data_IF_744904366081
#
_entry.id   IF_744904366081
#
_cell.length_a   1.000
_cell.length_b   1.000
_cell.length_c   1.000
_cell.angle_alpha   90.00
_cell.angle_beta   90.00
_cell.angle_gamma   90.00
#
_symmetry.space_group_name_H-M   'P 1'
#
loop_
_entity.id
_entity.type
_entity.pdbx_description
1 polymer ?
#
# COMPACT_ATOMS: atom_id res chain seq x y z
N UNK A 1 13.07 53.56 48.87
CA UNK A 1 13.98 53.91 47.42
C UNK A 1 14.06 52.14 46.67
N UNK A 2 13.22 51.63 46.04
CA UNK A 2 13.11 50.60 45.26
C UNK A 2 14.24 51.03 44.17
N UNK A 3 14.58 50.46 43.01
CA UNK A 3 14.11 49.23 41.94
C UNK A 3 14.96 48.14 42.11
N UNK A 4 14.63 46.95 42.42
CA UNK A 4 13.72 46.30 40.83
C UNK A 4 15.08 46.17 39.96
N UNK A 5 15.04 44.61 39.72
CA UNK A 5 15.11 44.22 38.27
C UNK A 5 15.14 42.90 37.71
N UNK A 6 13.69 41.86 38.03
CA UNK A 6 13.83 40.74 37.33
C UNK A 6 14.31 40.60 35.81
N UNK A 7 14.98 40.07 35.23
CA UNK A 7 15.35 39.89 33.98
C UNK A 7 14.42 38.00 34.13
N UNK A 8 13.32 38.26 33.73
CA UNK A 8 12.66 36.94 32.53
C UNK A 8 13.61 36.54 31.83
N UNK A 9 14.11 35.25 31.60
CA UNK A 9 14.42 34.62 30.55
C UNK A 9 13.36 34.15 29.82
N UNK A 10 13.22 35.26 28.69
CA UNK A 10 12.44 34.81 27.32
C UNK A 10 12.40 33.57 27.18
N UNK A 11 11.25 32.59 26.73
CA UNK A 11 11.50 31.47 26.56
C UNK A 11 11.44 32.06 24.67
N UNK A 12 12.54 31.67 24.28
CA UNK A 12 12.84 31.32 22.73
C UNK A 12 11.49 30.90 22.40
N UNK A 13 10.78 31.44 21.80
CA UNK A 13 9.70 30.72 20.61
C UNK A 13 10.76 30.83 19.68
N UNK A 14 11.23 28.85 19.39
CA UNK A 14 11.69 28.57 18.25
C UNK A 14 11.25 28.78 17.36
N UNK A 15 11.78 29.17 16.28
CA UNK A 15 10.75 29.42 14.54
C UNK A 15 9.45 27.99 14.62
N UNK A 16 8.58 29.03 14.34
CA UNK A 16 7.43 27.73 14.10
C UNK A 16 7.78 26.70 13.12
N UNK A 17 7.25 25.38 13.68
CA UNK A 17 7.35 23.96 12.85
C UNK A 17 7.05 24.49 11.34
N UNK A 18 8.61 24.56 10.48
CA UNK A 18 7.91 24.70 9.02
C UNK A 18 7.15 23.62 8.73
N UNK A 19 5.97 23.96 7.56
CA UNK A 19 5.32 22.75 7.08
C UNK A 19 5.80 21.83 6.99
N UNK A 20 4.98 20.71 7.95
CA UNK A 20 5.33 19.05 7.84
C UNK A 20 5.92 18.36 6.56
N UNK A 21 7.02 17.64 6.92
CA UNK A 21 7.20 16.86 5.73
C UNK A 21 6.18 16.42 4.80
N UNK A 22 5.54 16.50 3.77
CA UNK A 22 5.14 15.55 3.19
C UNK A 22 4.31 14.83 3.00
N UNK A 23 5.79 13.84 3.60
CA UNK A 23 5.73 12.52 3.83
C UNK A 23 5.44 12.25 5.53
N UNK A 24 5.89 13.17 6.61
CA UNK A 24 5.10 12.70 7.66
C UNK A 24 3.83 12.90 8.28
N UNK A 25 3.61 13.94 6.91
CA UNK A 25 1.79 13.90 7.01
C UNK A 25 0.45 13.06 6.66
N UNK A 26 1.55 12.37 5.34
CA UNK A 26 0.62 11.23 4.87
C UNK A 26 1.06 9.96 5.40
N UNK A 27 2.06 9.68 6.18
CA UNK A 27 2.19 8.39 7.20
C UNK A 27 1.27 8.80 8.74
N UNK A 28 1.45 9.99 8.90
CA UNK A 28 -0.01 10.00 10.22
C UNK A 28 -1.12 10.08 9.36
N UNK A 29 -1.80 9.87 8.47
CA UNK A 29 -2.92 9.34 7.98
C UNK A 29 -2.92 8.25 7.07
N UNK A 30 -1.83 7.36 6.75
CA UNK A 30 -1.75 5.83 6.21
C UNK A 30 -0.22 5.34 6.69
N UNK A 31 0.02 5.00 8.11
CA UNK A 31 1.04 4.38 8.67
C UNK A 31 1.69 3.21 8.06
N UNK A 32 0.54 2.58 7.49
CA UNK A 32 0.74 1.23 6.62
C UNK A 32 2.01 1.46 5.32
N UNK A 33 1.89 3.15 4.54
CA UNK A 33 3.01 3.10 3.57
C UNK A 33 3.96 3.34 4.11
N UNK A 34 4.54 3.28 5.58
CA UNK A 34 5.95 2.78 6.24
C UNK A 34 6.72 1.62 5.85
N UNK A 35 5.70 0.67 4.94
CA UNK A 35 6.38 -0.86 4.75
C UNK A 35 7.41 -0.30 3.38
N UNK A 36 7.12 0.64 2.58
CA UNK A 36 7.73 0.46 1.47
C UNK A 36 8.90 2.03 1.98
N UNK A 37 9.20 2.50 2.92
CA UNK A 37 10.06 3.10 3.38
C UNK A 37 10.20 4.36 2.68
N UNK A 38 10.84 5.41 3.75
CA UNK A 38 10.57 7.03 3.82
C UNK A 38 11.17 7.34 2.26
N UNK A 39 12.57 6.87 1.38
CA UNK A 39 13.03 7.26 0.39
C UNK A 39 12.10 7.03 -0.66
N UNK A 40 11.36 5.86 -0.78
CA UNK A 40 10.13 5.36 -1.85
C UNK A 40 9.21 6.73 -1.32
N UNK A 41 8.45 6.99 -0.49
CA UNK A 41 7.51 7.96 -0.05
C UNK A 41 7.62 9.26 -0.65
N UNK A 42 8.88 9.80 -0.20
CA UNK A 42 9.62 11.24 -0.72
C UNK A 42 9.59 11.08 -2.48
N UNK A 43 10.05 9.68 -3.06
CA UNK A 43 9.83 9.80 -4.58
C UNK A 43 8.86 9.91 -5.42
N UNK A 44 7.59 8.97 -4.71
CA UNK A 44 6.57 9.37 -4.92
C UNK A 44 4.94 9.99 -4.49
N UNK A 45 5.12 10.27 -3.51
CA UNK A 45 4.31 11.23 -2.57
C UNK A 45 3.53 12.66 -3.78
N UNK A 46 4.79 13.36 -3.90
CA UNK A 46 4.58 14.49 -4.85
C UNK A 46 3.78 13.89 -5.95
N UNK A 47 4.09 12.89 -6.60
CA UNK A 47 3.33 12.61 -8.66
C UNK A 47 2.59 11.35 -8.19
N UNK A 48 1.93 10.67 -6.96
CA UNK A 48 1.16 9.65 -6.99
C UNK A 48 0.37 9.51 -6.19
N UNK A 49 0.12 10.72 -5.25
CA UNK A 49 -0.78 10.97 -3.69
C UNK A 49 -2.08 9.83 -3.78
N UNK A 50 -2.78 10.01 -5.12
CA UNK A 50 -3.74 9.14 -5.11
C UNK A 50 -3.55 7.42 -4.62
N UNK A 51 -2.84 6.85 -5.91
CA UNK A 51 -2.40 5.76 -6.14
C UNK A 51 -1.52 5.09 -4.43
N UNK A 52 -0.69 5.84 -3.86
CA UNK A 52 -0.62 5.75 -2.67
C UNK A 52 -2.00 5.50 -1.57
N UNK A 53 -2.80 6.04 -1.73
CA UNK A 53 -4.02 6.02 -0.77
C UNK A 53 -4.45 4.81 -1.16
N UNK A 54 -4.50 4.24 -2.44
CA UNK A 54 -5.11 2.96 -2.76
C UNK A 54 -4.30 2.22 -2.36
N UNK A 55 -3.18 1.90 -2.50
CA UNK A 55 -2.14 1.22 -1.80
C UNK A 55 -2.13 0.62 -0.49
N UNK A 56 -2.15 2.16 0.17
CA UNK A 56 -2.41 1.78 1.87
C UNK A 56 -4.10 1.65 2.21
N UNK A 57 -5.56 1.79 1.53
CA UNK A 57 -6.30 1.05 1.67
C UNK A 57 -6.17 -0.64 1.37
N UNK A 58 -5.05 -0.86 0.62
CA UNK A 58 -5.36 -2.18 0.41
C UNK A 58 -4.55 -2.86 1.58
N UNK A 59 -3.78 -2.39 1.90
CA UNK A 59 -2.68 -2.67 3.03
C UNK A 59 -3.47 -2.81 4.26
N UNK A 60 -4.30 -1.56 4.44
CA UNK A 60 -4.97 -1.47 5.92
C UNK A 60 -5.90 -2.53 5.83
N UNK A 61 -6.82 -3.21 4.61
CA UNK A 61 -7.91 -4.35 4.72
C UNK A 61 -6.99 -5.59 4.87
N UNK A 62 -5.73 -5.83 4.55
CA UNK A 62 -4.62 -6.86 4.32
C UNK A 62 -3.62 -6.60 4.90
N UNK A 63 -3.65 -6.33 6.36
CA UNK A 63 -2.33 -6.21 6.94
C UNK A 63 -0.92 -7.03 6.91
N UNK A 64 -0.87 -8.76 6.16
CA UNK A 64 0.21 -9.05 5.53
C UNK A 64 0.51 -8.68 4.72
N UNK A 65 0.08 -7.98 4.22
CA UNK A 65 1.26 -7.24 2.65
C UNK A 65 2.06 -6.72 2.92
N UNK A 66 2.25 -5.44 4.03
CA UNK A 66 3.20 -4.65 4.87
C UNK A 66 4.28 -5.74 5.25
N UNK A 67 3.58 -6.94 5.91
CA UNK A 67 4.94 -7.99 6.18
C UNK A 67 5.88 -7.98 5.31
N UNK A 68 4.59 -8.32 4.12
CA UNK A 68 5.97 -8.94 2.44
C UNK A 68 6.92 -8.08 2.35
N UNK A 69 6.30 -6.63 2.34
CA UNK A 69 7.11 -5.32 1.66
C UNK A 69 8.32 -5.36 2.96
N UNK A 70 8.26 -5.35 4.30
CA UNK A 70 9.36 -5.19 4.85
C UNK A 70 10.05 -6.37 5.21
N UNK A 71 10.05 -7.72 4.68
CA UNK A 71 10.82 -8.91 4.87
C UNK A 71 11.34 -8.98 3.17
N UNK A 72 10.58 -8.36 2.47
CA UNK A 72 11.59 -8.66 1.13
C UNK A 72 11.39 -7.73 0.47
N UNK A 73 12.33 -6.39 0.51
CA UNK A 73 12.20 -4.75 -0.12
C UNK A 73 12.48 -5.66 -1.69
N UNK A 74 11.17 -5.18 -2.00
CA UNK A 74 11.79 -5.07 -4.13
C UNK A 74 12.02 -3.56 -4.10
N UNK A 75 13.50 -3.33 -4.87
CA UNK A 75 14.05 -2.29 -5.09
C UNK A 75 13.09 -1.16 -5.83
N UNK A 76 12.46 -0.53 -4.84
CA UNK A 76 11.42 0.77 -5.44
C UNK A 76 10.54 0.67 -6.24
N UNK A 77 9.61 -0.11 -5.90
CA UNK A 77 8.29 -0.53 -7.14
C UNK A 77 7.83 0.58 -7.55
N UNK A 78 7.99 1.13 -9.00
CA UNK A 78 7.09 2.03 -9.56
C UNK A 78 5.36 1.88 -8.74
N UNK A 79 4.72 2.66 -7.65
CA UNK A 79 3.07 2.44 -7.70
C UNK A 79 2.16 2.24 -8.35
N UNK A 80 1.98 2.66 -9.55
CA UNK A 80 1.39 1.59 -10.45
C UNK A 80 1.71 0.16 -10.92
N UNK A 81 3.01 -0.31 -10.78
CA UNK A 81 3.34 -1.73 -11.10
C UNK A 81 2.67 -2.26 -9.04
N UNK A 82 2.55 -1.77 -8.15
CA UNK A 82 2.06 -2.56 -7.28
C UNK A 82 0.70 -2.88 -7.10
N UNK A 83 -0.24 -3.82 -7.18
CA UNK A 83 -1.76 -4.40 -8.07
C UNK A 83 -2.36 -5.00 -6.29
N UNK A 84 -3.35 -5.50 -6.30
CA UNK A 84 -3.66 -6.24 -5.11
C UNK A 84 -4.62 -6.94 -5.84
N UNK A 85 -4.71 -8.52 -5.91
CA UNK A 85 -6.04 -8.87 -6.16
C UNK A 85 -6.82 -9.77 -5.19
N UNK A 86 -8.09 -9.80 -5.12
CA UNK A 86 -8.98 -11.02 -4.00
C UNK A 86 -9.79 -11.63 -5.09
N UNK A 87 -9.74 -12.87 -4.66
CA UNK A 87 -10.63 -13.58 -5.27
C UNK A 87 -12.01 -13.53 -4.92
N UNK A 88 -12.85 -13.57 -5.98
CA UNK A 88 -14.23 -12.91 -6.08
C UNK A 88 -14.96 -13.87 -4.62
N UNK A 89 -14.79 -15.30 -4.37
CA UNK A 89 -15.26 -15.74 -3.50
C UNK A 89 -14.37 -15.47 -2.39
N UNK A 90 -13.76 -14.49 -1.87
CA UNK A 90 -13.37 -14.03 -0.72
C UNK A 90 -12.30 -14.71 -0.06
N UNK A 91 -11.42 -15.80 -0.33
CA UNK A 91 -11.09 -17.25 -0.11
C UNK A 91 -9.15 -16.68 0.17
N UNK A 92 -8.69 -15.92 -0.94
CA UNK A 92 -7.35 -15.27 -1.23
C UNK A 92 -7.55 -14.21 -1.53
N UNK A 93 -6.17 -13.57 -1.47
CA UNK A 93 -6.27 -12.05 -1.49
C UNK A 93 -4.53 -11.90 -1.99
N UNK A 94 -4.55 -11.28 -2.93
CA UNK A 94 -2.47 -11.02 -3.46
C UNK A 94 -2.39 -10.04 -3.71
N UNK A 95 -0.72 -9.71 -3.35
CA UNK A 95 0.12 -8.79 -3.70
C UNK A 95 0.97 -8.89 -4.92
N UNK A 96 0.66 -8.15 -6.09
CA UNK A 96 1.69 -7.78 -6.91
C UNK A 96 2.54 -6.87 -6.79
N UNK A 97 3.96 -6.61 -7.00
CA UNK A 97 4.65 -5.87 -6.84
C UNK A 97 5.37 -5.67 -8.32
N UNK A 98 5.45 -6.80 -8.84
CA UNK A 98 5.90 -6.82 -9.99
C UNK A 98 5.17 -7.91 -11.15
N UNK A 99 5.72 -8.12 -12.61
CA UNK A 99 5.24 -9.58 -13.38
C UNK A 99 5.93 -10.55 -12.32
N UNK A 100 7.04 -10.60 -11.87
CA UNK A 100 7.58 -11.56 -11.09
C UNK A 100 7.33 -12.14 -9.60
N UNK A 101 6.68 -10.83 -9.13
CA UNK A 101 7.03 -11.05 -7.49
C UNK A 101 5.50 -10.72 -6.89
N UNK A 102 5.05 -11.94 -7.24
CA UNK A 102 3.26 -12.08 -6.44
C UNK A 102 3.46 -12.84 -5.46
N UNK A 103 2.81 -12.24 -4.41
CA UNK A 103 2.49 -12.81 -2.80
C UNK A 103 0.87 -13.37 -2.36
N UNK A 104 0.35 -14.66 -2.20
CA UNK A 104 -0.53 -14.59 -2.07
C UNK A 104 -0.87 -15.21 -0.57
N UNK A 105 -1.98 -14.93 0.06
CA UNK A 105 -2.75 -15.12 1.71
C UNK A 105 -3.79 -15.96 1.55
N UNK A 106 -3.62 -17.18 1.48
CA UNK A 106 -4.97 -18.03 1.72
C UNK A 106 -5.10 -18.68 3.13
N UNK A 107 -6.38 -18.25 3.92
CA UNK A 107 -6.09 -19.34 5.22
C UNK A 107 -5.32 -18.95 6.42
N UNK A 108 -4.52 -17.25 5.85
CA UNK A 108 -3.48 -16.84 7.00
C UNK A 108 -2.17 -17.60 6.59
N UNK A 109 -2.05 -18.50 5.36
CA UNK A 109 -0.06 -18.85 5.01
C UNK A 109 -0.63 -17.93 4.32
N UNK A 110 0.84 -17.28 4.09
CA UNK A 110 1.48 -16.26 3.10
C UNK A 110 2.77 -16.86 2.22
N UNK A 111 2.64 -16.69 0.70
CA UNK A 111 3.72 -16.81 0.14
C UNK A 111 3.64 -16.45 -1.10
N UNK A 112 4.57 -16.64 -1.32
CA UNK A 112 5.08 -16.62 -3.06
C UNK A 112 4.39 -17.14 -3.83
N UNK A 113 3.55 -16.73 -5.04
CA UNK A 113 2.85 -17.33 -6.30
C UNK A 113 3.03 -17.08 -7.40
N UNK A 114 3.38 -18.00 -8.33
CA UNK A 114 3.55 -17.70 -9.63
C UNK A 114 1.89 -17.39 -10.16
N UNK A 115 1.32 -15.98 -10.12
CA UNK A 115 -0.24 -15.95 -10.78
C UNK A 115 -0.03 -15.34 -11.73
N UNK A 116 -0.90 -16.10 -12.94
CA UNK A 116 -0.86 -15.38 -14.31
C UNK A 116 -2.01 -15.00 -14.46
N UNK A 117 -2.57 -13.85 -14.51
CA UNK A 117 -3.88 -13.61 -14.80
C UNK A 117 -3.97 -12.64 -16.44
N UNK A 118 -5.49 -13.02 -16.91
CA UNK A 118 -5.94 -12.31 -17.88
C UNK A 118 -7.32 -11.67 -17.72
N UNK A 119 -7.48 -10.62 -18.09
CA UNK A 119 -8.37 -9.68 -17.88
C UNK A 119 -9.94 -10.49 -18.44
N UNK A 120 -10.91 -10.62 -17.90
CA UNK A 120 -12.04 -11.09 -18.08
C UNK A 120 -13.11 -10.51 -18.42
N UNK A 121 -13.87 -9.08 -17.44
CA UNK A 121 -14.50 -7.95 -17.73
C UNK A 121 -14.69 -7.09 -16.86
N UNK A 122 -15.70 -6.20 -16.68
CA UNK A 122 -15.67 -5.52 -15.21
C UNK A 122 -16.93 -5.53 -14.63
N UNK A 123 -17.10 -5.43 -13.82
CA UNK A 123 -17.83 -5.43 -12.78
C UNK A 123 -17.60 -4.31 -11.32
N UNK A 124 -19.46 -4.63 -10.80
CA UNK A 124 -18.78 -3.50 -9.74
C UNK A 124 -18.73 -4.44 -8.45
N UNK A 125 -17.90 -3.71 -7.91
CA UNK A 125 -17.10 -4.59 -6.57
C UNK A 125 -17.13 -3.35 -5.69
N UNK A 126 -17.36 -3.29 -4.40
CA UNK A 126 -17.70 -2.56 -3.07
C UNK A 126 -18.03 -1.24 -3.50
N UNK A 127 -19.02 -1.36 -4.66
CA UNK A 127 -20.05 -0.21 -5.28
C UNK A 127 -18.73 1.02 -5.95
N UNK A 128 -17.82 0.34 -6.49
CA UNK A 128 -16.62 0.69 -7.84
C UNK A 128 -17.38 -0.59 -9.06
N UNK A 129 -16.72 0.24 -10.05
CA UNK A 129 -16.27 -0.82 -11.45
C UNK A 129 -14.66 -0.89 -11.06
N UNK A 130 -15.00 -2.51 -11.60
CA UNK A 130 -12.69 -2.85 -11.24
C UNK A 130 -12.87 -4.00 -12.22
N UNK A 131 -11.73 -4.18 -12.18
CA UNK A 131 -11.61 -5.42 -13.62
C UNK A 131 -11.89 -6.41 -12.89
N UNK A 132 -12.17 -7.23 -13.42
CA UNK A 132 -12.15 -9.40 -12.84
C UNK A 132 -10.85 -9.96 -14.17
N UNK A 133 -10.50 -10.48 -13.42
CA UNK A 133 -9.22 -11.27 -13.94
C UNK A 133 -9.95 -12.85 -13.85
N UNK A 134 -9.21 -13.60 -14.77
CA UNK A 134 -8.78 -15.26 -14.45
C UNK A 134 -7.97 -15.88 -15.01
N UNK A 135 -7.28 -16.65 -14.07
CA UNK A 135 -6.24 -17.46 -14.46
C UNK A 135 -5.98 -17.43 -15.91
N UNK A 136 -4.49 -17.55 -16.56
CA UNK A 136 -4.54 -18.06 -17.97
C UNK A 136 -3.26 -19.26 -18.06
N UNK A 137 -3.33 -20.01 -18.94
CA UNK A 137 -1.86 -21.35 -18.94
C UNK A 137 -2.78 -22.27 -18.06
N UNK A 138 -1.43 -23.34 -17.54
CA UNK A 138 -1.82 -24.26 -16.83
C UNK A 138 -2.54 -24.19 -15.47
N UNK A 139 -2.33 -22.57 -15.11
CA UNK A 139 -3.23 -22.42 -13.69
C UNK A 139 -4.82 -22.26 -14.05
N UNK A 140 -5.50 -21.64 -15.17
CA UNK A 140 -6.95 -21.99 -15.52
C UNK A 140 -7.44 -23.64 -15.86
N UNK A 141 -6.77 -24.22 -15.73
CA UNK A 141 -7.13 -26.06 -15.72
C UNK A 141 -7.04 -26.79 -14.38
N UNK A 142 -6.80 -25.57 -13.03
CA UNK A 142 -6.53 -26.23 -11.94
C UNK A 142 -8.11 -26.28 -11.18
N UNK A 143 -8.25 -27.57 -10.36
CA UNK A 143 -9.43 -27.06 -9.81
C UNK A 143 -9.68 -25.93 -8.65
N UNK A 144 -8.10 -25.44 -8.34
CA UNK A 144 -8.45 -24.15 -7.63
C UNK A 144 -8.44 -22.95 -8.48
N UNK A 145 -8.58 -23.12 -9.40
CA UNK A 145 -8.96 -22.05 -10.27
C UNK A 145 -9.92 -20.86 -9.95
N UNK A 146 -9.47 -19.20 -9.88
CA UNK A 146 -10.22 -18.37 -9.00
C UNK A 146 -10.35 -17.34 -9.99
N UNK A 147 -11.68 -16.61 -10.09
CA UNK A 147 -11.69 -14.89 -10.82
C UNK A 147 -11.17 -14.47 -9.80
N UNK A 148 -10.54 -13.02 -9.93
CA UNK A 148 -9.54 -12.02 -9.31
C UNK A 148 -10.52 -11.27 -9.32
N UNK A 149 -11.00 -9.91 -8.48
CA UNK A 149 -10.72 -8.49 -8.58
C UNK A 149 -9.91 -7.80 -8.49
N UNK A 150 -9.63 -7.20 -9.34
CA UNK A 150 -8.33 -5.93 -8.80
C UNK A 150 -8.65 -4.71 -8.59
N UNK A 151 -8.32 -4.49 -6.65
CA UNK A 151 -8.70 -3.36 -5.43
C UNK A 151 -8.32 -2.74 -6.06
N UNK A 152 -6.80 -2.40 -6.55
CA UNK A 152 -6.24 -1.12 -6.40
C UNK A 152 -6.47 0.02 -7.81
#
# INVERSE_FOLDING_TARGET
MSPGNGVDAGAVEGPPPGPADPVERLLKEYPELEAFGADWLRAWAPHAKDRLVEIAGAIRKYPWMAEVLRRRPVANPHPYMVEAYVAVDGSEACLSLNRLRTYCAQNGAVGEAGLELEFSRHEVYEGRIREVYRPKGLLAFTAKAKEYVRIL
#
